data_IF_713109874731
#
_entry.id   IF_713109874731
#
_cell.length_a   1.000
_cell.length_b   1.000
_cell.length_c   1.000
_cell.angle_alpha   90.00
_cell.angle_beta   90.00
_cell.angle_gamma   90.00
#
_symmetry.space_group_name_H-M   'P 1'
#
loop_
_entity.id
_entity.type
_entity.pdbx_description
1 polymer ?
#
# COMPACT_ATOMS: atom_id res chain seq x y z
N UNK A 1 14.19 -10.95 -3.79
CA UNK A 1 12.62 -11.32 -4.30
C UNK A 1 11.50 -10.78 -5.05
N UNK A 2 11.21 -9.53 -4.92
CA UNK A 2 10.15 -8.74 -5.70
C UNK A 2 10.59 -8.52 -6.83
N UNK A 3 11.89 -7.68 -7.26
CA UNK A 3 12.88 -7.95 -8.11
C UNK A 3 13.04 -8.99 -9.27
N UNK A 4 12.95 -10.10 -8.80
CA UNK A 4 12.75 -11.81 -9.73
C UNK A 4 11.38 -11.65 -10.71
N UNK A 5 10.21 -11.34 -9.54
CA UNK A 5 8.84 -11.12 -10.50
C UNK A 5 8.65 -10.16 -11.07
N UNK A 6 9.11 -8.82 -10.73
CA UNK A 6 8.32 -7.76 -10.97
C UNK A 6 9.07 -6.67 -11.28
N UNK A 7 9.18 -5.85 -12.00
CA UNK A 7 9.61 -4.37 -12.72
C UNK A 7 9.73 -3.90 -11.36
N UNK A 8 10.49 -3.49 -10.10
CA UNK A 8 10.62 -2.66 -9.20
C UNK A 8 11.34 -1.77 -9.38
N UNK A 9 10.95 -0.55 -9.20
CA UNK A 9 11.60 0.68 -9.36
C UNK A 9 11.23 1.57 -7.96
N UNK A 10 12.92 1.76 -7.47
CA UNK A 10 12.56 2.64 -6.20
C UNK A 10 12.38 4.10 -6.30
N UNK A 11 11.72 4.83 -5.72
CA UNK A 11 12.05 6.10 -5.31
C UNK A 11 12.41 6.51 -4.01
N UNK A 12 13.47 7.76 -3.68
CA UNK A 12 14.34 7.43 -2.74
C UNK A 12 13.86 9.09 -1.80
N UNK A 13 14.93 8.94 -0.90
CA UNK A 13 14.65 10.45 -0.14
C UNK A 13 15.39 11.55 -0.79
N UNK A 14 14.91 12.51 -0.61
CA UNK A 14 15.47 13.99 -1.07
C UNK A 14 16.56 13.81 0.13
N UNK A 15 18.19 14.29 -0.80
CA UNK A 15 19.49 14.15 0.05
C UNK A 15 19.78 15.45 1.12
N UNK A 16 19.31 16.46 1.01
CA UNK A 16 18.94 17.26 2.07
C UNK A 16 17.99 17.49 3.20
N UNK A 17 17.15 17.02 2.50
CA UNK A 17 15.59 16.89 3.34
C UNK A 17 15.93 15.45 4.69
N UNK A 18 16.32 14.39 4.17
CA UNK A 18 16.09 12.97 4.43
C UNK A 18 14.66 12.56 4.28
N UNK A 19 13.77 13.21 3.61
CA UNK A 19 11.69 13.24 3.49
C UNK A 19 12.16 12.28 2.40
N UNK A 20 11.27 11.42 2.02
CA UNK A 20 10.51 11.16 1.07
C UNK A 20 10.83 11.78 -0.28
N UNK A 21 10.94 11.62 -0.85
CA UNK A 21 10.93 12.78 -2.57
C UNK A 21 9.50 12.40 -3.16
N UNK A 22 8.54 13.00 -2.50
CA UNK A 22 7.07 12.67 -3.15
C UNK A 22 7.26 13.22 -4.81
N UNK A 23 8.19 13.90 -5.33
CA UNK A 23 8.12 14.97 -6.40
C UNK A 23 8.84 13.91 -7.02
N UNK A 24 9.84 13.07 -6.76
CA UNK A 24 10.75 11.62 -7.46
C UNK A 24 9.89 10.77 -7.71
N UNK A 25 9.43 10.56 -6.75
CA UNK A 25 7.88 9.42 -6.98
C UNK A 25 6.82 9.41 -8.15
N UNK A 26 6.55 10.95 -8.12
CA UNK A 26 5.29 11.45 -8.80
C UNK A 26 6.11 11.02 -10.50
N UNK A 27 7.30 11.66 -10.45
CA UNK A 27 8.02 11.94 -12.35
C UNK A 27 8.38 10.13 -12.04
N UNK A 28 8.84 9.79 -11.70
CA UNK A 28 8.85 7.88 -11.78
C UNK A 28 7.70 7.31 -11.60
N UNK A 29 6.12 7.84 -11.13
CA UNK A 29 5.27 6.95 -10.99
C UNK A 29 4.68 7.39 -12.60
N UNK A 30 4.65 8.59 -13.16
CA UNK A 30 4.25 8.99 -15.00
C UNK A 30 5.12 8.64 -15.27
N UNK A 31 6.17 8.29 -15.26
CA UNK A 31 7.48 7.53 -16.68
C UNK A 31 7.07 6.56 -16.71
N UNK A 32 6.75 4.88 -15.38
CA UNK A 32 6.70 3.88 -15.34
C UNK A 32 5.27 3.15 -15.82
N UNK A 33 4.70 4.27 -14.76
CA UNK A 33 3.19 3.59 -15.25
C UNK A 33 2.93 2.43 -14.17
N UNK A 34 3.33 2.10 -12.74
CA UNK A 34 3.32 1.62 -12.47
C UNK A 34 1.84 1.17 -12.04
N UNK A 35 1.80 -0.34 -12.28
CA UNK A 35 0.54 -0.87 -11.55
C UNK A 35 0.26 -0.73 -10.16
N UNK A 36 0.81 -0.91 -8.92
CA UNK A 36 1.14 -0.54 -8.03
C UNK A 36 1.95 0.02 -7.06
N UNK A 37 2.18 1.01 -6.33
CA UNK A 37 2.96 2.15 -5.45
C UNK A 37 2.81 1.31 -3.98
N UNK A 38 3.86 1.31 -3.33
CA UNK A 38 4.28 0.44 -1.89
C UNK A 38 4.88 1.45 -1.60
N UNK A 39 4.05 1.80 -0.50
CA UNK A 39 4.82 2.90 0.75
C UNK A 39 4.91 2.28 2.19
N UNK A 40 5.77 2.79 3.02
CA UNK A 40 5.73 1.93 4.41
C UNK A 40 7.66 1.33 4.62
N UNK A 41 7.80 1.45 5.83
CA UNK A 41 9.33 1.26 6.58
C UNK A 41 9.46 0.52 7.65
N UNK A 42 10.66 0.25 7.75
CA UNK A 42 10.53 0.01 9.28
C UNK A 42 11.65 0.56 9.92
N UNK A 43 12.24 1.63 9.42
CA UNK A 43 13.05 2.48 10.40
C UNK A 43 13.35 4.19 9.83
N UNK A 44 12.05 4.34 9.14
CA UNK A 44 11.51 5.80 8.60
C UNK A 44 11.13 6.29 9.80
N UNK A 45 11.65 7.47 10.52
CA UNK A 45 10.82 8.08 11.44
C UNK A 45 10.23 9.23 11.01
N UNK A 46 9.83 9.59 10.18
CA UNK A 46 9.23 10.54 9.91
C UNK A 46 7.69 10.29 9.58
N UNK A 47 6.54 10.89 9.38
CA UNK A 47 5.30 10.73 9.09
C UNK A 47 5.34 10.53 7.35
N UNK A 48 4.07 9.53 6.92
CA UNK A 48 4.09 9.68 5.89
C UNK A 48 3.12 10.54 5.32
N UNK A 49 3.42 11.60 4.15
CA UNK A 49 1.57 11.83 3.08
C UNK A 49 0.87 11.19 1.88
N UNK A 50 0.21 10.19 3.13
CA UNK A 50 -0.20 9.31 2.35
C UNK A 50 -1.11 10.05 1.56
N UNK A 51 -1.78 11.17 1.46
CA UNK A 51 -2.83 12.09 0.70
C UNK A 51 -2.18 12.12 -0.05
N UNK A 52 -0.82 12.67 -0.31
CA UNK A 52 0.13 12.89 -1.58
C UNK A 52 0.26 11.44 -1.99
N UNK A 53 0.38 10.49 -1.65
CA UNK A 53 0.97 9.11 -2.27
C UNK A 53 -0.48 8.87 -2.93
N UNK A 54 -1.38 8.90 -2.07
CA UNK A 54 -3.01 9.01 -2.98
C UNK A 54 -3.08 9.75 -4.31
N UNK A 55 -2.79 10.39 -4.33
CA UNK A 55 -3.21 11.99 -4.96
C UNK A 55 -1.97 11.14 -6.71
N UNK A 56 -0.62 10.95 -6.41
CA UNK A 56 -0.04 10.13 -7.31
C UNK A 56 -0.28 8.99 -7.65
N UNK A 57 -0.76 8.06 -6.77
CA UNK A 57 -1.19 6.53 -7.59
C UNK A 57 -2.76 7.20 -8.11
N UNK A 58 -3.68 7.90 -7.77
CA UNK A 58 -4.81 8.05 -8.87
C UNK A 58 -4.55 8.94 -9.86
N UNK A 59 -3.35 9.30 -10.31
CA UNK A 59 -2.45 10.17 -11.57
C UNK A 59 -2.32 8.50 -12.42
N UNK A 60 -2.25 8.03 -12.27
CA UNK A 60 -1.24 6.85 -13.13
C UNK A 60 -2.24 5.52 -13.33
N UNK A 61 -3.25 5.75 -12.17
CA UNK A 61 -4.37 4.64 -12.15
C UNK A 61 -3.36 3.57 -11.34
N UNK A 62 -2.83 3.60 -10.32
CA UNK A 62 -2.31 2.81 -9.36
C UNK A 62 -2.88 2.22 -8.20
N UNK A 63 -2.48 1.10 -8.06
CA UNK A 63 -3.28 0.73 -6.73
C UNK A 63 -1.87 1.46 -5.51
N UNK A 64 -2.71 1.53 -4.85
CA UNK A 64 -1.58 2.11 -3.07
C UNK A 64 -1.72 1.10 -2.60
N UNK A 65 -0.92 0.32 -2.03
CA UNK A 65 -0.42 -0.52 -0.88
C UNK A 65 0.59 0.45 0.09
N UNK A 66 -0.25 0.52 1.42
CA UNK A 66 1.24 0.87 2.37
C UNK A 66 0.69 -0.40 3.44
N UNK A 67 2.26 -0.48 3.75
CA UNK A 67 2.74 -1.32 5.04
C UNK A 67 2.63 -0.90 6.16
N UNK A 68 1.90 -0.63 7.17
CA UNK A 68 2.02 -0.18 8.38
C UNK A 68 2.64 -0.87 9.58
N UNK A 69 3.19 -2.08 9.62
CA UNK A 69 3.26 -2.57 10.60
C UNK A 69 4.49 -2.65 11.45
N UNK A 70 5.39 -1.48 11.42
CA UNK A 70 5.86 -0.89 12.68
C UNK A 70 5.19 0.11 13.53
N UNK A 71 4.20 0.52 12.72
CA UNK A 71 3.60 1.86 13.26
C UNK A 71 2.48 1.57 13.49
N UNK A 72 1.67 0.48 13.16
CA UNK A 72 0.22 -0.14 13.54
C UNK A 72 -0.41 0.44 14.63
N UNK A 73 0.22 0.09 16.01
CA UNK A 73 0.00 0.16 17.46
C UNK A 73 0.05 2.02 17.60
N UNK A 74 0.98 2.60 16.74
CA UNK A 74 0.75 4.27 17.28
C UNK A 74 -0.25 4.72 16.90
N UNK A 75 -0.23 4.12 15.18
CA UNK A 75 -1.96 4.47 14.26
C UNK A 75 -3.15 4.06 15.01
N UNK A 76 -3.22 2.95 15.22
CA UNK A 76 -4.39 2.52 16.60
C UNK A 76 -4.87 3.29 18.00
N UNK A 77 -3.52 4.26 18.74
CA UNK A 77 -3.78 4.73 19.71
C UNK A 77 -4.27 6.29 19.37
N UNK A 78 -4.26 6.29 17.71
CA UNK A 78 -4.30 7.97 17.31
C UNK A 78 -3.52 8.94 17.32
N UNK A 79 -1.99 8.26 17.53
CA UNK A 79 -0.84 9.57 17.64
C UNK A 79 0.08 9.22 15.65
N UNK A 80 -0.90 8.56 15.12
CA UNK A 80 -0.01 8.32 13.99
C UNK A 80 -1.44 8.57 13.07
N UNK A 81 -1.62 9.45 11.65
CA UNK A 81 -2.29 9.63 10.32
C UNK A 81 -2.89 7.71 10.10
N UNK A 82 -3.80 7.59 9.87
CA UNK A 82 -4.30 6.20 9.56
C UNK A 82 -4.09 5.74 8.17
N UNK A 83 -3.69 5.43 7.36
CA UNK A 83 -3.07 5.11 6.36
C UNK A 83 -4.33 4.62 5.50
N UNK A 84 -5.42 3.61 6.39
CA UNK A 84 -6.85 3.30 5.67
C UNK A 84 -7.72 4.20 5.13
N UNK A 85 -7.37 5.10 5.22
CA UNK A 85 -8.34 6.62 4.77
C UNK A 85 -7.84 6.74 3.09
N UNK A 86 -6.62 6.88 3.10
CA UNK A 86 -6.03 6.96 1.44
C UNK A 86 -5.75 5.94 0.85
N UNK A 87 -4.69 4.86 1.20
CA UNK A 87 -4.52 4.12 0.54
C UNK A 87 -5.78 2.85 -0.04
N UNK A 88 -5.38 2.11 -1.03
CA UNK A 88 -5.81 0.41 -1.30
C UNK A 88 -6.23 0.06 -0.89
N UNK A 89 -5.41 -0.14 -0.33
CA UNK A 89 -4.90 -1.58 0.66
C UNK A 89 -3.69 -1.00 1.95
N UNK A 90 -3.86 -1.34 2.77
CA UNK A 90 -3.33 -1.68 4.09
C UNK A 90 -2.64 -2.85 4.39
N UNK A 91 -1.48 -2.93 4.88
CA UNK A 91 -1.15 -4.36 5.50
C UNK A 91 -0.36 -4.12 6.66
N UNK A 92 -0.32 -4.83 7.37
CA UNK A 92 0.09 -5.16 8.62
C UNK A 92 0.70 -6.29 8.86
N UNK A 93 1.30 -6.76 10.21
CA UNK A 93 1.68 -7.31 11.54
C UNK A 93 1.38 -7.39 12.73
N UNK A 94 0.62 -8.62 13.10
CA UNK A 94 0.05 -8.52 14.71
C UNK A 94 0.92 -8.06 16.04
N UNK A 95 2.21 -8.65 15.49
CA UNK A 95 3.37 -9.30 16.51
C UNK A 95 4.36 -7.81 16.54
N UNK A 96 4.20 -6.80 15.95
CA UNK A 96 5.18 -5.50 16.18
C UNK A 96 4.40 -5.02 17.42
N UNK A 97 4.35 -3.60 17.27
CA UNK A 97 3.60 -2.39 17.91
C UNK A 97 2.12 -2.33 18.09
N UNK A 98 1.42 -3.14 17.40
CA UNK A 98 0.12 -3.86 17.87
C UNK A 98 0.28 -5.17 19.20
N UNK A 99 1.37 -5.54 19.48
CA UNK A 99 1.65 -6.70 20.46
C UNK A 99 0.84 -8.05 20.63
N UNK A 100 0.06 -8.50 19.81
CA UNK A 100 -0.62 -9.44 19.64
C UNK A 100 0.47 -11.21 19.08
N UNK A 101 -0.20 -11.66 18.81
CA UNK A 101 0.45 -13.03 18.39
C UNK A 101 0.75 -12.72 16.87
N UNK A 102 2.05 -13.83 16.48
CA UNK A 102 2.43 -13.73 15.05
C UNK A 102 1.40 -13.77 13.98
N UNK A 103 1.31 -13.24 12.91
CA UNK A 103 0.27 -12.95 12.21
C UNK A 103 0.71 -11.90 10.97
N UNK A 104 -0.68 -11.54 9.81
CA UNK A 104 -0.20 -10.69 8.91
C UNK A 104 -1.89 -10.58 8.76
N UNK A 105 -2.60 -9.57 8.53
CA UNK A 105 -3.54 -8.83 8.42
C UNK A 105 -3.78 -7.63 7.30
N UNK A 106 -4.61 -7.52 5.92
CA UNK A 106 -4.69 -6.99 5.22
C UNK A 106 -5.82 -6.39 5.48
N UNK A 107 -6.17 -4.95 5.01
CA UNK A 107 -7.13 -4.01 5.32
C UNK A 107 -7.38 -3.01 4.45
N UNK A 108 -9.14 -2.64 4.12
CA UNK A 108 -9.46 -1.79 3.56
C UNK A 108 -10.41 -0.78 3.50
N UNK A 109 -10.10 0.40 3.42
CA UNK A 109 -11.25 1.08 3.77
C UNK A 109 -12.98 1.17 3.12
N UNK A 110 -12.09 1.02 1.62
CA UNK A 110 -13.42 1.07 0.91
C UNK A 110 -13.04 -0.30 -0.05
N UNK A 111 -13.87 -0.85 -0.04
CA UNK A 111 -13.76 -2.06 -1.31
C UNK A 111 -13.62 -1.51 -2.28
N UNK A 112 -13.90 -1.68 -4.04
CA UNK A 112 -13.62 -1.59 -5.25
C UNK A 112 -13.46 -3.10 -6.27
N UNK A 113 -14.08 -2.23 -7.27
CA UNK A 113 -13.67 -3.94 -8.44
C UNK A 113 -12.17 -3.22 -9.11
N UNK A 114 -11.69 -4.65 -9.04
CA UNK A 114 -10.73 -4.98 -9.85
C UNK A 114 -9.98 -4.17 -10.98
N UNK A 115 -9.10 -3.74 -11.40
CA UNK A 115 -9.10 -2.82 -12.15
C UNK A 115 -8.44 -3.49 -13.38
N UNK A 116 -8.34 -5.21 -13.01
CA UNK A 116 -7.35 -6.08 -13.94
C UNK A 116 -8.79 -6.72 -14.84
N UNK A 117 -9.87 -6.51 -14.74
CA UNK A 117 -11.01 -7.18 -14.95
C UNK A 117 -11.34 -8.36 -15.20
N UNK A 118 -11.02 -9.06 -13.89
CA UNK A 118 -11.07 -10.54 -13.50
C UNK A 118 -12.52 -10.46 -13.11
N UNK A 119 -13.49 -11.47 -13.60
CA UNK A 119 -14.84 -11.77 -13.31
C UNK A 119 -14.82 -13.10 -12.65
N UNK A 120 -16.18 -13.25 -12.54
CA UNK A 120 -16.57 -14.60 -11.94
C UNK A 120 -17.04 -15.30 -13.13
N UNK A 121 -17.48 -16.52 -12.85
CA UNK A 121 -17.89 -17.72 -13.62
C UNK A 121 -19.06 -17.46 -14.32
N UNK A 122 -19.78 -16.46 -13.53
CA UNK A 122 -21.06 -15.48 -14.16
C UNK A 122 -20.82 -14.14 -14.50
N UNK A 123 -19.69 -14.05 -14.86
CA UNK A 123 -19.34 -12.69 -15.72
C UNK A 123 -19.56 -11.75 -14.71
N UNK A 124 -19.35 -11.59 -13.77
CA UNK A 124 -19.45 -10.24 -12.72
C UNK A 124 -18.14 -10.36 -12.48
N UNK A 125 -17.88 -8.82 -12.46
CA UNK A 125 -16.02 -8.37 -11.95
C UNK A 125 -16.17 -8.82 -10.67
N UNK A 126 -14.96 -9.14 -10.32
CA UNK A 126 -14.48 -9.47 -8.48
C UNK A 126 -14.30 -7.98 -8.28
N UNK A 127 -14.95 -7.65 -7.41
CA UNK A 127 -14.01 -7.18 -6.34
C UNK A 127 -12.88 -7.15 -5.73
N UNK A 128 -12.29 -6.05 -5.47
CA UNK A 128 -10.84 -6.43 -4.54
C UNK A 128 -10.65 -7.50 -3.81
N UNK A 129 -11.58 -7.22 -2.45
CA UNK A 129 -11.68 -8.20 -1.28
C UNK A 129 -12.03 -9.36 -1.32
N UNK A 130 -12.90 -9.74 -2.37
CA UNK A 130 -13.21 -10.91 -3.56
C UNK A 130 -11.36 -11.43 -3.49
N UNK A 131 -10.71 -10.73 -4.38
CA UNK A 131 -9.56 -10.99 -4.77
C UNK A 131 -8.69 -11.91 -4.02
N UNK A 132 -8.43 -10.41 -3.09
CA UNK A 132 -7.03 -10.94 -1.90
C UNK A 132 -7.86 -12.04 -1.25
N UNK A 133 -9.28 -12.06 -0.56
CA UNK A 133 -9.45 -13.47 0.65
C UNK A 133 -9.13 -14.54 -0.17
N UNK A 134 -9.58 -14.86 -2.08
CA UNK A 134 -8.74 -15.95 -2.05
C UNK A 134 -7.73 -16.34 -2.55
N UNK A 135 -6.41 -15.31 -2.38
CA UNK A 135 -5.19 -15.13 -2.88
C UNK A 135 -4.65 -15.98 -1.52
N UNK A 136 -5.67 -15.04 -0.35
CA UNK A 136 -4.88 -15.66 1.45
C UNK A 136 -5.55 -17.06 1.72
N UNK A 137 -6.73 -17.31 1.40
CA UNK A 137 -7.41 -18.54 2.06
C UNK A 137 -8.96 -19.17 1.15
N UNK A 138 -8.58 -19.89 0.67
CA UNK A 138 -7.32 -21.32 0.67
C UNK A 138 -6.16 -21.20 -0.44
N UNK A 139 -6.02 -20.12 -0.76
CA UNK A 139 -4.53 -19.57 -1.42
C UNK A 139 -4.88 -20.49 -2.99
#
# INVERSE_FOLDING_TARGET
MSGTYFKAIGYQLDPKTERVDYDDMERKALEHKPKLIVGGASAYSREWDYKRMREIADKVGAILLIDMAHTAGLIAAGLLENPVKYAHIVTSTTHKTLRGPRGGIILMGKDFENPWGLKTPKGVTKMMSQILNSAVFPG
#
